data_IF_418721328646
#
_entry.id   IF_418721328646
#
_cell.length_a   1.000
_cell.length_b   1.000
_cell.length_c   1.000
_cell.angle_alpha   90.00
_cell.angle_beta   90.00
_cell.angle_gamma   90.00
#
_symmetry.space_group_name_H-M   'P 1'
#
loop_
_entity.id
_entity.type
_entity.pdbx_description
1 polymer ?
#
# COMPACT_ATOMS: atom_id res chain seq x y z
N UNK A 1 -0.42 -14.67 -9.74
CA UNK A 1 -0.16 -13.50 -10.02
C UNK A 1 -0.38 -12.30 -9.17
N UNK A 2 0.39 -11.73 -8.34
CA UNK A 2 0.15 -11.29 -7.32
C UNK A 2 -0.01 -9.41 -8.12
N UNK A 3 -1.22 -8.68 -7.94
CA UNK A 3 -1.63 -7.58 -8.42
C UNK A 3 -1.34 -6.81 -7.34
N UNK A 4 -0.14 -5.89 -7.30
CA UNK A 4 0.23 -4.29 -6.52
C UNK A 4 -0.32 -2.91 -7.22
N UNK A 5 -0.79 -2.50 -6.16
CA UNK A 5 -1.35 -1.57 -6.19
C UNK A 5 -0.33 -0.41 -4.94
N UNK A 6 0.25 0.56 -5.93
CA UNK A 6 1.13 1.78 -4.94
C UNK A 6 0.36 3.13 -4.85
N UNK A 7 0.07 3.89 -3.94
CA UNK A 7 -0.67 4.89 -3.65
C UNK A 7 0.53 6.04 -2.89
N UNK A 8 0.98 6.31 -4.00
CA UNK A 8 2.70 7.35 -4.25
C UNK A 8 3.27 8.49 -4.84
N UNK A 9 3.00 9.81 -4.85
CA UNK A 9 3.74 10.57 -5.94
C UNK A 9 5.29 10.13 -6.71
N UNK A 10 5.65 9.48 -5.71
CA UNK A 10 7.40 9.32 -5.56
C UNK A 10 7.49 8.10 -6.71
N UNK A 11 7.78 8.85 -7.31
CA UNK A 11 8.79 7.71 -8.74
C UNK A 11 9.57 7.31 -8.66
N UNK A 12 10.54 7.81 -7.80
CA UNK A 12 11.53 6.70 -7.31
C UNK A 12 10.99 5.31 -6.00
N UNK A 13 10.15 5.36 -5.42
CA UNK A 13 9.60 4.42 -4.68
C UNK A 13 8.35 3.59 -5.40
N UNK A 14 7.46 4.31 -6.56
CA UNK A 14 7.47 3.48 -7.64
C UNK A 14 8.21 2.87 -8.40
N UNK A 15 9.53 3.08 -8.94
CA UNK A 15 10.77 2.23 -9.70
C UNK A 15 11.00 1.35 -8.29
N UNK A 16 11.16 0.92 -7.11
CA UNK A 16 12.00 0.10 -6.31
C UNK A 16 10.70 -0.85 -5.76
N UNK A 17 9.58 -0.20 -5.53
CA UNK A 17 8.45 -1.18 -5.54
C UNK A 17 8.31 -2.18 -6.63
N UNK A 18 8.07 -1.45 -8.04
CA UNK A 18 8.18 -2.41 -9.36
C UNK A 18 9.26 -3.39 -9.62
N UNK A 19 10.62 -2.62 -9.29
CA UNK A 19 11.77 -3.76 -8.86
C UNK A 19 11.84 -4.71 -8.15
N UNK A 20 11.76 -4.71 -6.98
CA UNK A 20 11.43 -5.12 -5.57
C UNK A 20 10.54 -6.99 -5.80
N UNK A 21 9.25 -6.22 -6.56
CA UNK A 21 8.31 -7.60 -6.76
C UNK A 21 8.53 -7.95 -7.55
N UNK A 22 8.96 -7.27 -9.03
CA UNK A 22 9.40 -8.46 -10.61
C UNK A 22 7.94 -8.73 -10.70
N UNK A 23 6.83 -8.04 -10.59
CA UNK A 23 5.48 -7.78 -10.88
C UNK A 23 5.07 -6.40 -11.76
N UNK A 24 3.82 -6.85 -12.09
CA UNK A 24 2.99 -5.38 -12.94
C UNK A 24 2.33 -4.61 -12.03
N UNK A 25 2.80 -3.51 -11.74
CA UNK A 25 2.23 -2.90 -10.62
C UNK A 25 1.49 -1.64 -10.86
N UNK A 26 0.14 -0.98 -10.62
CA UNK A 26 -0.74 -0.17 -10.46
C UNK A 26 -0.45 1.16 -9.81
N UNK A 27 -0.45 2.28 -10.18
CA UNK A 27 -0.06 3.48 -9.59
C UNK A 27 -1.19 4.31 -9.22
N UNK A 28 -1.12 4.78 -8.21
CA UNK A 28 -2.23 6.12 -8.05
C UNK A 28 -1.61 7.01 -7.15
N UNK A 29 -1.92 8.74 -7.39
CA UNK A 29 -1.44 9.69 -7.11
C UNK A 29 -1.81 9.62 -5.12
N UNK A 30 -0.44 9.60 -4.47
CA UNK A 30 -0.21 9.49 -3.07
C UNK A 30 -0.83 11.19 -2.58
N UNK A 31 -1.08 12.51 -3.29
CA UNK A 31 -1.83 13.42 -3.08
C UNK A 31 -2.55 13.12 -2.12
N UNK A 32 -3.64 12.66 -2.24
CA UNK A 32 -4.93 12.80 -1.81
C UNK A 32 -5.27 10.90 -1.80
N UNK A 33 -4.97 10.50 -0.47
CA UNK A 33 -5.68 9.21 -0.11
C UNK A 33 -6.63 8.84 -0.33
N UNK A 34 -7.30 7.85 -1.14
CA UNK A 34 -8.75 7.31 -1.09
C UNK A 34 -9.32 7.36 0.20
N UNK A 35 -10.25 7.58 0.68
CA UNK A 35 -10.85 7.65 2.25
C UNK A 35 -11.33 6.16 2.39
N UNK A 36 -11.89 5.44 1.44
CA UNK A 36 -11.63 3.96 1.44
C UNK A 36 -12.14 3.06 -0.01
N UNK A 37 -12.20 1.49 0.33
CA UNK A 37 -12.01 0.24 -0.80
C UNK A 37 -12.71 0.87 -1.82
N UNK A 38 -14.37 1.53 -1.79
CA UNK A 38 -14.87 1.97 -3.13
C UNK A 38 -14.03 3.00 -3.80
N UNK A 39 -13.27 3.76 -3.03
CA UNK A 39 -12.74 4.95 -3.62
C UNK A 39 -11.72 4.80 -4.30
N UNK A 40 -10.67 3.93 -3.37
CA UNK A 40 -9.39 3.24 -4.31
C UNK A 40 -9.95 2.18 -5.78
N UNK A 41 -11.04 1.17 -5.54
CA UNK A 41 -11.31 0.89 -6.89
C UNK A 41 -11.72 1.92 -8.21
N UNK A 42 -12.37 2.94 -7.59
CA UNK A 42 -12.66 4.14 -8.70
C UNK A 42 -11.62 4.40 -9.14
N UNK A 43 -10.60 4.37 -8.91
CA UNK A 43 -9.28 5.10 -9.25
C UNK A 43 -8.75 4.24 -10.22
N UNK A 44 -8.80 2.87 -9.89
CA UNK A 44 -8.07 1.72 -10.53
C UNK A 44 -8.62 2.03 -12.17
N UNK A 45 -10.45 2.28 -12.35
CA UNK A 45 -11.23 2.34 -13.25
C UNK A 45 -11.62 0.90 -13.49
N UNK A 46 -13.04 1.27 -14.03
CA UNK A 46 -13.35 -0.25 -14.23
C UNK A 46 -13.21 -1.11 -15.16
N UNK A 47 -13.45 -2.33 -14.70
CA UNK A 47 -12.79 -3.42 -15.07
C UNK A 47 -11.04 -3.89 -14.60
N UNK A 48 -10.79 -2.99 -14.07
CA UNK A 48 -9.23 -2.75 -13.44
C UNK A 48 -9.37 -4.32 -12.22
N UNK A 49 -8.33 -5.12 -12.62
CA UNK A 49 -8.23 -6.22 -11.44
C UNK A 49 -8.52 -5.83 -9.91
N UNK A 50 -8.83 -6.75 -9.22
CA UNK A 50 -8.68 -6.12 -7.24
C UNK A 50 -7.22 -6.24 -7.16
N UNK A 51 -6.20 -5.37 -6.61
CA UNK A 51 -5.21 -5.58 -6.29
C UNK A 51 -5.38 -6.91 -5.08
N UNK A 52 -4.26 -7.59 -4.94
CA UNK A 52 -4.05 -8.47 -3.63
C UNK A 52 -3.07 -7.78 -2.40
N UNK A 53 -2.36 -6.70 -2.88
CA UNK A 53 -1.21 -5.84 -2.03
C UNK A 53 -1.05 -4.65 -2.42
N UNK A 54 -1.53 -3.76 -1.75
CA UNK A 54 -1.78 -2.41 -1.58
C UNK A 54 -0.79 -1.60 -0.74
N UNK A 55 -0.01 -0.79 -1.17
CA UNK A 55 1.43 -0.05 -0.83
C UNK A 55 0.86 1.36 -0.52
N UNK A 56 0.93 2.16 0.64
CA UNK A 56 0.12 3.16 1.08
C UNK A 56 1.54 3.99 1.15
N UNK A 57 2.03 5.63 0.95
CA UNK A 57 2.55 5.91 1.47
C UNK A 57 2.25 6.52 2.47
N UNK A 58 2.90 7.10 3.39
CA UNK A 58 2.57 8.36 4.86
C UNK A 58 2.47 9.42 4.56
N UNK A 59 3.58 9.84 2.81
CA UNK A 59 3.94 11.26 3.24
C UNK A 59 3.13 12.12 3.05
N UNK A 60 2.09 11.54 2.36
CA UNK A 60 0.78 12.98 2.30
C UNK A 60 -0.32 12.83 3.94
N UNK A 61 0.08 11.94 4.44
CA UNK A 61 -0.52 11.77 5.41
C UNK A 61 -0.43 10.91 6.31
N UNK A 62 0.17 10.28 7.92
CA UNK A 62 0.33 9.03 8.57
C UNK A 62 -1.28 8.44 8.68
N UNK A 63 -1.84 9.39 9.42
CA UNK A 63 -3.64 9.40 10.06
C UNK A 63 -4.59 8.58 9.62
N UNK A 64 -3.90 9.28 7.73
CA UNK A 64 -5.29 8.87 6.82
C UNK A 64 -5.03 7.28 5.73
N UNK A 65 -3.34 7.17 5.75
CA UNK A 65 -2.99 6.27 5.72
C UNK A 65 -3.43 4.49 6.40
N UNK A 66 -3.40 5.10 7.65
CA UNK A 66 -3.70 4.04 9.17
C UNK A 66 -5.06 3.81 8.82
N UNK A 67 -5.98 5.47 8.61
CA UNK A 67 -7.57 5.10 8.35
C UNK A 67 -8.21 4.56 6.89
N UNK A 68 -7.15 4.33 5.91
CA UNK A 68 -7.52 3.66 4.53
C UNK A 68 -6.95 1.87 4.92
N UNK A 69 -5.78 2.03 5.92
CA UNK A 69 -5.89 0.48 6.13
C UNK A 69 -6.55 -0.35 6.88
N UNK A 70 -6.91 0.38 8.05
CA UNK A 70 -8.25 -0.28 8.66
C UNK A 70 -9.61 -0.46 7.83
N UNK A 71 -9.81 0.66 6.92
CA UNK A 71 -11.10 0.27 6.44
C UNK A 71 -10.81 -0.97 5.54
N UNK A 72 -9.47 -1.29 4.43
CA UNK A 72 -9.17 -2.31 4.05
C UNK A 72 -9.20 -3.57 4.19
N UNK A 73 -8.53 -3.59 5.77
CA UNK A 73 -8.62 -4.63 6.62
C UNK A 73 -10.32 -5.07 7.28
N UNK A 74 -11.14 -4.41 7.28
CA UNK A 74 -12.22 -4.97 7.49
C UNK A 74 -12.93 -4.95 6.07
N UNK A 75 -13.29 -4.25 5.33
CA UNK A 75 -13.74 -4.31 4.63
C UNK A 75 -13.13 -5.49 3.42
N UNK A 76 -12.27 -5.86 3.37
CA UNK A 76 -11.46 -6.35 2.34
C UNK A 76 -9.98 -7.63 2.54
N UNK A 77 -10.61 -8.51 3.58
CA UNK A 77 -9.73 -9.31 4.48
C UNK A 77 -8.65 -10.11 3.66
N UNK A 78 -8.81 -10.07 2.40
CA UNK A 78 -7.82 -10.71 1.62
C UNK A 78 -6.93 -9.70 1.08
N UNK A 79 -6.54 -8.53 1.10
CA UNK A 79 -5.76 -7.29 0.81
C UNK A 79 -4.68 -7.20 1.77
N UNK A 80 -3.11 -7.64 1.67
CA UNK A 80 -2.47 -6.90 2.04
C UNK A 80 -1.92 -5.75 2.26
N UNK A 81 -2.40 -4.74 2.96
CA UNK A 81 -1.75 -3.42 3.28
C UNK A 81 -0.20 -3.89 3.62
N UNK A 82 0.54 -2.48 2.72
CA UNK A 82 2.25 -2.36 3.24
C UNK A 82 2.15 -0.80 3.52
N UNK A 83 2.59 -0.62 4.39
CA UNK A 83 2.56 1.15 4.63
C UNK A 83 4.32 1.98 4.24
N UNK A 84 4.64 2.68 3.99
CA UNK A 84 6.36 3.06 3.55
C UNK A 84 5.92 4.65 4.29
N UNK A 85 7.15 4.25 4.84
CA UNK A 85 7.42 5.84 6.12
C UNK A 85 8.60 5.81 6.34
N UNK A 86 9.11 7.28 6.78
CA UNK A 86 10.45 7.58 6.71
C UNK A 86 10.86 7.13 8.53
N UNK A 87 9.58 6.54 9.01
CA UNK A 87 9.85 6.44 10.87
C UNK A 87 9.17 4.98 10.69
N UNK A 88 9.00 4.17 10.13
CA UNK A 88 8.64 2.39 10.44
C UNK A 88 8.69 2.18 11.73
N UNK A 89 9.87 2.43 12.63
CA UNK A 89 9.57 1.88 14.21
C UNK A 89 8.45 2.54 14.67
N UNK A 90 8.42 3.63 13.98
CA UNK A 90 7.25 5.15 15.22
C UNK A 90 5.74 4.36 14.78
N UNK A 91 5.53 4.24 13.53
CA UNK A 91 4.28 3.81 13.05
C UNK A 91 4.14 2.55 13.01
N UNK A 92 4.90 1.56 13.13
CA UNK A 92 4.95 0.07 13.23
C UNK A 92 3.41 -0.15 13.88
N UNK A 93 3.78 -0.23 15.14
CA UNK A 93 2.39 -0.31 15.95
C UNK A 93 1.18 -0.19 15.76
N UNK A 94 0.99 1.25 15.38
CA UNK A 94 -0.38 1.94 14.82
C UNK A 94 -0.88 1.18 13.50
N UNK A 95 0.01 0.96 12.90
CA UNK A 95 -0.29 0.23 11.08
C UNK A 95 -0.67 -1.18 11.65
N UNK A 96 0.34 -1.98 12.05
CA UNK A 96 -0.03 -3.20 12.44
C UNK A 96 -1.37 -3.55 13.47
N UNK A 97 -1.64 -2.88 14.45
CA UNK A 97 -3.27 -2.24 15.11
C UNK A 97 -4.46 -1.94 14.24
N UNK A 98 -4.09 -0.93 12.78
CA UNK A 98 -4.91 -0.73 11.76
C UNK A 98 -4.89 -2.00 10.65
N UNK A 99 -4.55 -2.88 11.02
CA UNK A 99 -4.31 -4.02 9.89
C UNK A 99 -3.52 -3.84 8.55
N UNK A 100 -2.70 -3.48 8.92
CA UNK A 100 -1.29 -3.37 8.35
C UNK A 100 -0.55 -4.82 8.24
N UNK A 101 -0.47 -5.16 7.11
CA UNK A 101 0.72 -6.18 7.02
C UNK A 101 1.92 -5.80 7.78
N UNK A 102 2.75 -5.02 6.95
CA UNK A 102 3.89 -4.50 7.28
C UNK A 102 4.13 -2.96 6.93
N UNK A 103 5.48 -2.65 7.79
CA UNK A 103 5.73 -1.43 7.67
C UNK A 103 7.49 -1.21 7.03
N UNK A 104 7.66 -0.27 6.03
CA UNK A 104 8.94 -0.33 5.11
C UNK A 104 9.04 1.17 5.35
N UNK A 105 10.69 0.73 5.58
CA UNK A 105 11.08 2.36 5.38
C UNK A 105 11.37 2.31 3.67
N UNK A 106 11.02 3.65 3.08
CA UNK A 106 11.08 3.81 1.66
C UNK A 106 12.66 3.84 0.46
N UNK A 107 13.81 3.48 1.77
CA UNK A 107 15.04 3.33 1.33
C UNK A 107 15.14 1.96 1.11
N UNK A 108 14.38 1.08 2.31
CA UNK A 108 14.62 -0.19 2.15
C UNK A 108 14.10 -0.96 1.19
N UNK A 109 14.62 -2.16 0.51
CA UNK A 109 13.94 -2.78 -0.69
C UNK A 109 12.83 -3.84 -0.24
N UNK A 110 12.00 -3.49 -0.75
CA UNK A 110 10.61 -3.88 0.13
C UNK A 110 10.37 -5.23 -0.32
N UNK A 111 11.04 -6.11 0.01
CA UNK A 111 11.37 -7.59 0.39
C UNK A 111 9.95 -7.60 0.56
N UNK A 112 9.37 -7.19 1.94
CA UNK A 112 8.06 -7.33 2.44
C UNK A 112 6.85 -6.97 1.87
N UNK A 113 6.58 -6.07 0.84
CA UNK A 113 5.81 -6.61 -0.41
C UNK A 113 5.43 -7.91 -0.96
N UNK A 114 6.65 -8.48 -1.54
CA UNK A 114 7.23 -9.73 -2.19
C UNK A 114 6.68 -10.67 -1.16
N UNK A 115 6.83 -10.94 0.05
CA UNK A 115 6.37 -11.97 1.01
C UNK A 115 4.78 -12.16 1.49
N UNK A 116 4.35 -10.52 1.15
CA UNK A 116 3.03 -10.27 1.86
C UNK A 116 2.13 -11.03 0.16
N UNK A 117 2.71 -10.72 -1.11
CA UNK A 117 2.29 -10.97 -2.19
C UNK A 117 1.85 -12.39 -2.37
N UNK A 118 2.59 -13.25 -1.65
CA UNK A 118 3.13 -14.99 -1.58
C UNK A 118 1.79 -15.21 -0.69
N UNK A 119 1.58 -14.78 0.59
CA UNK A 119 0.13 -15.37 1.26
C UNK A 119 -1.35 -15.41 0.04
#
# INVERSE_FOLDING_TARGET
>A
MSRILIASDSADLRGKVATAVGAPISAIAGTALPAGPPQLFQRLGAGAPIPQVVVIDTAAGPDDALALSSRLAAECPGMAVVLVTDQPDTLALSALRAGACDVVHPEATCRACAACARR
#
